data_IF_645768394642
#
_entry.id   IF_645768394642
#
_cell.length_a   1.000
_cell.length_b   1.000
_cell.length_c   1.000
_cell.angle_alpha   90.00
_cell.angle_beta   90.00
_cell.angle_gamma   90.00
#
_symmetry.space_group_name_H-M   'P 1'
#
loop_
_entity.id
_entity.type
_entity.pdbx_description
1 polymer ?
#
# COMPACT_ATOMS: atom_id res chain seq x y z
N UNK A 1 12.70 8.23 28.24
CA UNK A 1 13.01 7.54 27.26
C UNK A 1 12.61 6.93 25.77
N UNK A 2 12.57 7.79 24.33
CA UNK A 2 11.50 7.07 23.80
C UNK A 2 12.71 5.71 23.15
N UNK A 3 12.29 4.54 23.34
CA UNK A 3 12.29 3.30 22.81
C UNK A 3 12.32 3.92 21.23
N UNK A 4 13.88 3.08 20.70
CA UNK A 4 13.39 3.53 18.63
C UNK A 4 12.89 2.22 18.81
N UNK A 5 11.74 2.78 17.27
CA UNK A 5 10.54 1.73 17.05
C UNK A 5 11.77 0.17 16.57
N UNK A 6 11.06 -0.86 17.12
CA UNK A 6 11.89 -2.19 16.56
C UNK A 6 11.57 -2.51 14.61
N UNK A 7 12.05 -3.09 14.42
CA UNK A 7 11.91 -3.51 12.62
C UNK A 7 10.56 -4.18 12.55
N UNK A 8 10.35 -4.65 13.98
CA UNK A 8 8.37 -5.36 13.48
C UNK A 8 7.76 -4.23 13.62
N UNK A 9 8.06 -3.26 14.91
CA UNK A 9 6.96 -1.69 14.72
C UNK A 9 6.78 -0.66 13.23
N UNK A 10 8.31 -1.00 13.06
CA UNK A 10 8.27 -0.67 11.83
C UNK A 10 7.40 -1.23 9.96
N UNK A 11 7.38 -2.55 10.50
CA UNK A 11 6.98 -3.12 9.69
C UNK A 11 5.57 -3.32 9.53
N UNK A 12 4.73 -3.05 10.77
CA UNK A 12 3.68 -3.25 11.60
C UNK A 12 3.04 -1.63 10.62
N UNK A 13 3.60 -0.96 10.75
CA UNK A 13 3.35 0.68 10.45
C UNK A 13 3.31 0.88 9.27
N UNK A 14 4.04 0.15 8.30
CA UNK A 14 4.38 0.31 7.24
C UNK A 14 2.96 -0.66 5.97
N UNK A 15 2.72 -1.31 6.91
CA UNK A 15 1.57 -2.36 6.90
C UNK A 15 0.07 -1.75 6.66
N UNK A 16 -0.06 -0.87 7.79
CA UNK A 16 -0.99 -0.20 7.68
C UNK A 16 -0.94 0.62 7.02
N UNK A 17 -0.44 1.57 6.40
CA UNK A 17 -0.12 2.70 5.38
C UNK A 17 -0.26 2.42 4.13
N UNK A 18 0.00 0.94 3.92
CA UNK A 18 -0.09 0.68 2.67
C UNK A 18 -1.14 -0.51 2.55
N UNK A 19 -1.95 -0.58 3.62
CA UNK A 19 -3.43 -0.93 3.57
C UNK A 19 -4.49 -0.04 3.16
N UNK A 20 -4.29 1.23 4.12
CA UNK A 20 -5.20 2.48 3.56
C UNK A 20 -4.54 2.61 2.20
N UNK A 21 -3.83 2.66 1.61
CA UNK A 21 -4.04 3.21 0.11
C UNK A 21 -4.31 2.46 -0.45
N UNK A 22 -4.36 0.83 -0.06
CA UNK A 22 -5.11 0.00 -0.64
C UNK A 22 -6.76 0.04 -0.92
N UNK A 23 -7.08 0.61 0.33
CA UNK A 23 -8.64 0.83 0.16
C UNK A 23 -9.22 2.11 -0.62
N UNK A 24 -8.43 2.85 -0.20
CA UNK A 24 -8.09 4.40 -1.35
C UNK A 24 -8.64 4.09 -2.94
N UNK A 25 -7.50 3.15 -3.21
CA UNK A 25 -7.53 2.56 -4.77
C UNK A 25 -8.89 1.56 -4.87
N UNK A 26 -9.56 0.84 -3.92
CA UNK A 26 -10.65 0.39 -4.26
C UNK A 26 -11.99 1.14 -3.97
N UNK A 27 -11.68 2.24 -3.25
CA UNK A 27 -12.88 3.28 -2.77
C UNK A 27 -13.35 4.41 -4.08
N UNK A 28 -11.69 4.47 -4.61
CA UNK A 28 -11.80 5.66 -5.67
C UNK A 28 -12.93 5.83 -6.69
N UNK A 29 -13.52 4.36 -7.02
CA UNK A 29 -14.23 4.18 -8.29
C UNK A 29 -15.76 4.85 -7.90
N UNK A 30 -15.96 5.72 -7.85
CA UNK A 30 -17.88 6.36 -7.79
C UNK A 30 -18.89 4.85 -8.88
N UNK A 31 -19.19 4.24 -7.54
CA UNK A 31 -20.43 3.61 -8.72
C UNK A 31 -20.91 4.09 -9.87
N UNK A 32 -21.08 3.50 -11.13
CA UNK A 32 -21.57 4.07 -12.37
C UNK A 32 -19.93 5.19 -12.89
N UNK A 33 -19.11 5.18 -12.23
CA UNK A 33 -17.72 5.80 -13.42
C UNK A 33 -17.13 4.86 -13.58
N UNK A 34 -16.93 4.44 -15.23
CA UNK A 34 -15.57 3.55 -15.88
C UNK A 34 -14.56 4.42 -15.81
N UNK A 35 -13.53 3.98 -15.27
CA UNK A 35 -12.00 4.50 -15.62
C UNK A 35 -11.99 4.96 -16.46
N UNK A 36 -11.02 6.17 -16.50
CA UNK A 36 -10.07 6.12 -18.13
C UNK A 36 -9.14 5.25 -17.95
N UNK A 37 -8.66 4.57 -19.29
CA UNK A 37 -7.72 4.23 -19.37
C UNK A 37 -6.33 4.51 -18.53
N UNK A 38 -6.05 5.65 -18.27
CA UNK A 38 -5.12 6.28 -17.56
C UNK A 38 -5.40 6.08 -16.37
N UNK A 39 -6.56 6.05 -15.87
CA UNK A 39 -6.43 6.17 -14.36
C UNK A 39 -6.33 4.19 -14.18
N UNK A 40 -6.89 3.71 -14.93
CA UNK A 40 -6.70 2.35 -14.49
C UNK A 40 -5.27 1.21 -14.77
N UNK A 41 -5.07 2.11 -15.98
CA UNK A 41 -3.06 1.98 -15.79
C UNK A 41 -2.38 2.34 -14.68
N UNK A 42 -2.69 3.38 -14.37
CA UNK A 42 -1.94 4.16 -12.52
C UNK A 42 -2.61 3.23 -11.43
N UNK A 43 -3.80 2.88 -11.51
CA UNK A 43 -4.57 2.10 -10.14
C UNK A 43 -3.22 0.92 -10.06
N UNK A 44 -3.44 0.26 -11.90
CA UNK A 44 -2.52 -1.13 -11.67
C UNK A 44 -1.62 -0.59 -11.25
N UNK A 45 -0.58 0.00 -11.38
CA UNK A 45 0.68 0.40 -11.16
C UNK A 45 1.27 0.60 -9.80
N UNK A 46 0.20 1.24 -8.81
CA UNK A 46 -0.42 1.88 -7.30
C UNK A 46 -0.01 0.33 -7.03
N UNK A 47 -0.78 -0.69 -7.27
CA UNK A 47 -1.04 -1.57 -6.92
C UNK A 47 0.11 -2.69 -6.58
N UNK A 48 0.78 -2.54 -8.34
CA UNK A 48 2.33 -3.21 -8.12
C UNK A 48 3.02 -2.75 -7.10
N UNK A 49 3.45 -1.25 -7.05
CA UNK A 49 4.09 -0.89 -6.30
C UNK A 49 4.04 -1.07 -4.37
N UNK A 50 2.64 -1.01 -3.88
CA UNK A 50 2.39 -1.47 -2.72
C UNK A 50 2.71 -3.31 -2.48
N UNK A 51 2.44 -3.71 -3.60
CA UNK A 51 2.71 -5.77 -3.49
C UNK A 51 4.44 -5.53 -3.20
N UNK A 52 5.33 -4.77 -3.88
CA UNK A 52 6.61 -4.51 -3.69
C UNK A 52 7.29 -3.76 -2.42
N UNK A 53 6.78 -3.14 -2.06
CA UNK A 53 6.77 -1.92 -0.76
C UNK A 53 6.63 -3.47 0.53
N UNK A 54 5.42 -3.94 0.46
CA UNK A 54 5.15 -5.22 0.99
C UNK A 54 6.17 -6.22 1.42
N UNK A 55 6.39 -6.63 0.29
CA UNK A 55 7.60 -7.93 -0.13
C UNK A 55 8.95 -7.43 0.26
N UNK A 56 9.05 -6.32 0.19
CA UNK A 56 10.56 -5.81 0.94
C UNK A 56 10.57 -5.28 2.27
N UNK A 57 9.52 -5.41 2.81
CA UNK A 57 9.47 -5.03 4.23
C UNK A 57 9.14 -6.36 4.80
N UNK A 58 8.33 -7.97 4.37
CA UNK A 58 8.78 -8.84 4.81
C UNK A 58 9.94 -9.44 5.10
N UNK A 59 10.74 -9.01 3.22
CA UNK A 59 12.40 -9.39 3.31
C UNK A 59 13.19 -9.28 4.65
N UNK A 60 13.15 -7.55 4.82
CA UNK A 60 13.62 -6.83 5.92
C UNK A 60 13.12 -7.04 6.69
N UNK A 61 12.26 -8.23 7.67
CA UNK A 61 12.12 -8.55 8.84
C UNK A 61 12.30 -10.30 9.32
N UNK A 62 12.82 -10.63 8.28
CA UNK A 62 13.41 -12.45 8.00
C UNK A 62 12.32 -13.50 7.80
#
# INVERSE_FOLDING_TARGET
MSELPTLEDMRRHAFALLGDAEDWLRSGWREGACPTREQAEASRDAREAIQKAKNASDQAAG
#
